data_IF_055236773214
#
_entry.id   IF_055236773214
#
_cell.length_a   1.000
_cell.length_b   1.000
_cell.length_c   1.000
_cell.angle_alpha   90.00
_cell.angle_beta   90.00
_cell.angle_gamma   90.00
#
_symmetry.space_group_name_H-M   'P 1'
#
loop_
_entity.id
_entity.type
_entity.pdbx_description
1 polymer ?
#
# COMPACT_ATOMS: atom_id res chain seq x y z
N UNK A 1 26.84 -12.35 18.66
CA UNK A 1 26.91 -11.13 17.18
C UNK A 1 26.43 -9.39 17.61
N UNK A 2 26.53 -8.44 17.00
CA UNK A 2 25.85 -6.95 17.35
C UNK A 2 24.49 -7.11 16.03
N UNK A 3 23.99 -6.37 16.91
CA UNK A 3 22.58 -6.40 16.46
C UNK A 3 22.68 -5.70 15.14
N UNK A 4 23.47 -4.76 14.53
CA UNK A 4 23.82 -4.05 13.36
C UNK A 4 24.17 -5.16 12.38
N UNK A 5 24.41 -6.19 13.08
CA UNK A 5 25.56 -7.61 11.79
C UNK A 5 24.18 -8.18 11.82
N UNK A 6 23.24 -8.51 12.00
CA UNK A 6 22.25 -9.84 11.72
C UNK A 6 21.74 -9.34 10.67
N UNK A 7 21.43 -8.20 10.22
CA UNK A 7 21.10 -7.80 8.55
C UNK A 7 22.14 -7.48 7.67
N UNK A 8 22.43 -8.34 6.24
CA UNK A 8 22.78 -7.70 5.62
C UNK A 8 21.99 -7.32 4.17
N UNK A 9 22.49 -6.22 3.86
CA UNK A 9 21.86 -5.05 2.88
C UNK A 9 22.25 -5.95 1.75
N UNK A 10 20.76 -5.93 0.54
CA UNK A 10 21.12 -6.26 -1.08
C UNK A 10 21.23 -4.98 -1.75
N UNK A 11 21.85 -5.05 -2.66
CA UNK A 11 22.38 -4.21 -3.59
C UNK A 11 21.34 -4.34 -4.55
N UNK A 12 19.63 -3.78 -4.40
CA UNK A 12 18.50 -4.23 -4.75
C UNK A 12 17.58 -3.32 -4.03
N UNK A 13 17.13 -1.65 -5.00
CA UNK A 13 16.56 -0.55 -4.58
C UNK A 13 15.29 -0.41 -5.66
N UNK A 14 14.08 -0.21 -5.02
CA UNK A 14 13.33 0.50 -5.91
C UNK A 14 12.40 1.73 -5.44
N UNK A 15 12.89 2.46 -6.58
CA UNK A 15 12.75 4.38 -6.49
C UNK A 15 11.84 4.78 -7.63
N UNK A 16 11.25 6.16 -7.15
CA UNK A 16 10.41 6.78 -7.67
C UNK A 16 10.66 6.34 -9.40
N UNK A 17 9.53 6.29 -9.92
CA UNK A 17 9.15 6.01 -11.45
C UNK A 17 8.20 7.35 -12.19
N UNK A 18 8.77 8.68 -12.68
CA UNK A 18 7.86 9.36 -12.99
C UNK A 18 7.06 8.59 -14.45
N UNK A 19 7.64 7.76 -15.00
CA UNK A 19 7.34 7.55 -16.19
C UNK A 19 6.13 6.61 -15.80
N UNK A 20 5.50 6.32 -14.81
CA UNK A 20 4.83 5.12 -14.56
C UNK A 20 3.01 5.98 -14.58
N UNK A 21 2.35 5.88 -15.18
CA UNK A 21 1.31 6.97 -15.33
C UNK A 21 -0.11 6.35 -15.23
N UNK A 22 -1.11 6.30 -15.09
CA UNK A 22 -2.62 5.93 -15.02
C UNK A 22 -3.69 7.16 -15.43
N UNK A 23 -4.25 6.74 -16.37
CA UNK A 23 -5.21 8.15 -16.68
C UNK A 23 -6.59 8.14 -15.41
N UNK A 24 -6.79 9.26 -15.27
CA UNK A 24 -7.76 9.59 -14.06
C UNK A 24 -8.51 10.65 -14.19
N UNK A 25 -9.95 10.65 -13.75
CA UNK A 25 -11.25 11.44 -13.92
C UNK A 25 -10.60 13.11 -13.70
N UNK A 26 -10.57 13.72 -14.50
CA UNK A 26 -10.08 14.92 -14.68
C UNK A 26 -11.63 16.27 -14.59
N UNK A 27 -12.04 17.38 -13.29
CA UNK A 27 -12.91 17.86 -13.15
C UNK A 27 -12.91 18.97 -13.65
N UNK A 28 -14.00 19.92 -14.35
CA UNK A 28 -13.38 21.33 -14.35
C UNK A 28 -14.67 22.04 -13.37
N UNK A 29 -13.89 22.52 -12.55
CA UNK A 29 -14.96 23.42 -11.72
C UNK A 29 -14.49 24.71 -11.67
N UNK A 30 -15.50 25.51 -11.26
CA UNK A 30 -15.24 27.16 -11.27
C UNK A 30 -15.20 27.14 -9.26
N UNK A 31 -14.21 28.56 -9.07
CA UNK A 31 -13.98 28.18 -7.71
C UNK A 31 -15.52 28.69 -7.16
N UNK A 32 -15.85 28.44 -6.10
CA UNK A 32 -17.49 28.48 -5.59
C UNK A 32 -17.86 30.07 -5.91
N UNK A 33 -16.84 30.80 -5.50
CA UNK A 33 -17.28 32.66 -5.37
C UNK A 33 -17.68 32.85 -7.01
N UNK A 34 -17.03 31.88 -8.16
CA UNK A 34 -17.47 32.34 -9.58
C UNK A 34 -18.49 31.20 -9.93
N UNK A 35 -19.25 30.00 -9.31
CA UNK A 35 -19.96 28.93 -9.75
C UNK A 35 -21.21 29.73 -10.56
N UNK A 36 -20.97 29.11 -11.50
CA UNK A 36 -22.04 29.35 -12.07
C UNK A 36 -23.06 28.85 -14.03
N UNK A 37 -23.64 29.05 -14.32
CA UNK A 37 -24.61 28.63 -15.25
C UNK A 37 -24.01 29.11 -16.72
N UNK A 38 -23.56 28.78 -17.59
CA UNK A 38 -22.73 27.40 -18.10
C UNK A 38 -21.89 26.96 -17.42
N UNK A 39 -21.88 25.84 -16.67
CA UNK A 39 -20.95 25.00 -16.20
C UNK A 39 -19.52 25.05 -16.76
N UNK A 40 -18.31 25.11 -16.12
CA UNK A 40 -17.12 25.06 -16.38
C UNK A 40 -16.52 24.13 -17.86
N UNK A 41 -17.06 22.57 -17.05
CA UNK A 41 -17.32 21.42 -18.20
C UNK A 41 -18.30 21.75 -18.89
N UNK A 42 -19.53 22.31 -19.14
CA UNK A 42 -20.07 22.74 -20.38
C UNK A 42 -19.32 23.78 -21.24
N UNK A 43 -19.11 24.64 -20.59
CA UNK A 43 -17.89 25.47 -21.35
C UNK A 43 -16.83 24.71 -22.25
N UNK A 44 -16.29 24.13 -21.80
CA UNK A 44 -15.16 23.07 -22.32
C UNK A 44 -15.82 22.51 -23.49
N UNK A 45 -16.80 21.54 -23.19
CA UNK A 45 -17.37 20.67 -24.45
C UNK A 45 -17.61 21.44 -24.97
N UNK A 46 -18.42 22.52 -25.02
CA UNK A 46 -18.70 23.66 -26.10
C UNK A 46 -18.12 24.21 -26.99
N UNK A 47 -16.67 24.55 -26.64
CA UNK A 47 -15.34 25.00 -26.96
C UNK A 47 -14.73 24.00 -28.03
N UNK A 48 -14.83 22.67 -27.77
CA UNK A 48 -14.31 21.61 -28.29
C UNK A 48 -15.32 21.57 -29.38
N UNK A 49 -16.61 21.23 -29.38
CA UNK A 49 -17.63 20.49 -30.32
C UNK A 49 -17.86 22.04 -31.47
N UNK A 50 -17.30 23.33 -31.18
CA UNK A 50 -17.22 24.70 -31.74
C UNK A 50 -16.29 24.00 -32.98
N UNK A 51 -15.54 23.12 -32.71
CA UNK A 51 -14.41 23.19 -33.81
C UNK A 51 -14.60 22.25 -35.47
N UNK A 52 -14.22 22.28 -36.49
CA UNK A 52 -14.65 21.90 -37.24
C UNK A 52 -14.32 20.49 -37.49
N UNK A 53 -14.84 19.57 -37.64
CA UNK A 53 -14.63 18.11 -37.71
C UNK A 53 -13.53 17.86 -37.79
N UNK A 54 -12.85 18.11 -38.75
CA UNK A 54 -11.47 17.78 -39.20
C UNK A 54 -10.32 18.38 -38.28
N UNK A 55 -10.30 19.14 -37.95
CA UNK A 55 -9.85 19.80 -36.45
C UNK A 55 -9.23 18.83 -35.76
N UNK A 56 -10.94 18.63 -35.35
CA UNK A 56 -11.18 17.82 -33.67
C UNK A 56 -10.50 16.07 -34.49
N UNK A 57 -10.49 15.75 -35.42
CA UNK A 57 -9.79 14.55 -36.06
C UNK A 57 -8.37 14.68 -35.96
N UNK A 58 -7.67 15.51 -36.31
CA UNK A 58 -6.63 15.50 -36.13
C UNK A 58 -6.19 15.66 -35.06
N UNK A 59 -6.53 16.19 -33.78
CA UNK A 59 -6.42 16.36 -32.22
C UNK A 59 -6.67 15.05 -32.18
N UNK A 60 -7.30 14.01 -32.55
CA UNK A 60 -7.80 12.86 -31.59
C UNK A 60 -6.49 12.16 -32.16
N UNK A 61 -5.90 12.16 -33.43
CA UNK A 61 -4.63 11.43 -34.07
C UNK A 61 -3.67 11.50 -32.85
N UNK A 62 -2.99 13.01 -33.00
CA UNK A 62 -2.43 13.44 -32.30
C UNK A 62 -2.23 12.71 -30.86
N UNK A 63 -3.37 12.86 -30.42
CA UNK A 63 -3.37 11.96 -28.60
C UNK A 63 -3.32 10.51 -28.49
N UNK A 64 -3.83 10.21 -30.09
CA UNK A 64 -3.98 8.61 -29.91
C UNK A 64 -2.42 7.84 -30.22
N UNK A 65 -1.80 8.46 -31.23
CA UNK A 65 -0.30 7.91 -30.97
C UNK A 65 0.60 7.92 -29.69
N UNK A 66 0.48 9.25 -29.17
CA UNK A 66 0.86 8.85 -27.88
C UNK A 66 0.24 8.16 -26.91
N UNK A 67 -0.82 8.32 -26.50
CA UNK A 67 -1.57 7.22 -25.37
C UNK A 67 -1.85 6.36 -25.38
N UNK A 68 -1.94 5.69 -26.22
CA UNK A 68 -2.21 3.98 -27.12
C UNK A 68 -0.36 3.48 -26.93
N UNK A 69 0.49 4.15 -27.11
CA UNK A 69 1.96 3.81 -26.19
C UNK A 69 1.78 3.41 -25.17
N UNK A 70 1.21 4.48 -24.34
CA UNK A 70 1.91 4.30 -22.50
C UNK A 70 1.04 3.81 -22.01
N UNK A 71 -0.87 3.56 -22.68
CA UNK A 71 -1.72 2.81 -21.71
C UNK A 71 -2.85 2.34 -23.09
N UNK A 72 -2.99 1.21 -22.01
CA UNK A 72 -4.07 0.08 -22.28
C UNK A 72 -5.30 0.10 -22.17
N UNK A 73 -6.05 -0.10 -23.52
CA UNK A 73 -7.21 0.18 -23.28
C UNK A 73 -7.67 1.74 -23.46
N UNK A 74 -6.80 2.75 -23.73
CA UNK A 74 -6.70 4.04 -23.44
C UNK A 74 -8.48 4.47 -24.43
N UNK A 75 -9.00 4.16 -25.62
CA UNK A 75 -10.21 4.40 -26.18
C UNK A 75 -10.89 4.00 -25.18
N UNK A 76 -11.13 2.81 -24.69
CA UNK A 76 -12.33 2.34 -23.81
C UNK A 76 -12.22 3.21 -22.62
N UNK A 77 -11.17 3.90 -22.17
CA UNK A 77 -10.95 4.71 -20.86
C UNK A 77 -11.94 6.09 -21.39
N UNK A 78 -11.57 6.30 -22.40
CA UNK A 78 -11.57 7.72 -22.99
C UNK A 78 -13.65 7.40 -23.01
N UNK A 79 -13.72 6.48 -23.69
CA UNK A 79 -15.23 6.40 -23.69
C UNK A 79 -16.21 6.07 -22.75
N UNK A 80 -15.76 5.43 -21.52
CA UNK A 80 -16.03 5.47 -20.06
C UNK A 80 -16.12 7.03 -19.75
N UNK A 81 -15.05 7.70 -19.67
CA UNK A 81 -15.09 8.65 -19.00
C UNK A 81 -15.95 9.66 -20.28
N UNK A 82 -16.21 9.66 -21.26
CA UNK A 82 -17.56 10.60 -21.90
C UNK A 82 -18.87 10.04 -21.01
N UNK A 83 -19.16 8.70 -21.21
CA UNK A 83 -20.59 8.22 -20.69
C UNK A 83 -20.08 8.87 -18.87
N UNK A 84 -19.22 9.02 -18.41
CA UNK A 84 -19.34 9.69 -16.95
C UNK A 84 -19.95 10.74 -16.83
N UNK A 85 -19.48 11.59 -17.38
CA UNK A 85 -19.68 13.55 -17.73
C UNK A 85 -20.46 13.73 -18.95
N UNK A 86 -21.65 12.60 -19.46
CA UNK A 86 -22.31 13.29 -20.44
C UNK A 86 -23.23 14.13 -19.73
N UNK A 87 -24.09 13.98 -18.57
CA UNK A 87 -25.32 14.35 -17.91
C UNK A 87 -24.16 16.08 -17.47
N UNK A 88 -23.27 15.86 -17.10
CA UNK A 88 -22.32 17.26 -16.81
C UNK A 88 -22.34 18.37 -17.77
N UNK A 89 -21.91 17.94 -18.81
CA UNK A 89 -21.65 18.30 -20.26
C UNK A 89 -23.08 19.59 -21.04
N UNK A 90 -24.02 18.87 -20.69
CA UNK A 90 -24.99 19.39 -21.41
C UNK A 90 -25.49 18.60 -22.83
N UNK A 91 -26.77 19.08 -23.07
CA UNK A 91 -26.60 18.72 -24.87
C UNK A 91 -25.73 19.84 -25.72
N UNK A 92 -25.11 18.91 -26.72
CA UNK A 92 -23.82 19.73 -27.02
C UNK A 92 -23.92 18.85 -28.25
N UNK A 93 -24.83 17.96 -28.61
CA UNK A 93 -24.88 17.61 -30.18
C UNK A 93 -23.95 16.30 -30.42
N UNK A 94 -23.20 15.43 -29.48
CA UNK A 94 -22.44 14.36 -30.00
C UNK A 94 -22.61 13.58 -30.25
N UNK A 95 -22.63 13.43 -31.92
CA UNK A 95 -22.71 12.14 -32.55
C UNK A 95 -22.08 10.91 -33.48
N UNK A 96 -20.59 11.54 -32.87
CA UNK A 96 -19.60 10.85 -33.54
C UNK A 96 -18.37 10.40 -32.15
N UNK A 97 -18.21 9.48 -32.65
CA UNK A 97 -17.50 8.48 -31.91
C UNK A 97 -16.31 9.08 -31.76
N UNK A 98 -15.50 9.97 -32.70
CA UNK A 98 -14.30 10.70 -32.40
C UNK A 98 -14.48 11.78 -31.52
N UNK A 99 -15.93 12.46 -31.34
CA UNK A 99 -16.16 13.38 -30.33
C UNK A 99 -16.28 12.67 -29.30
N UNK A 100 -17.10 11.78 -29.19
CA UNK A 100 -16.59 11.08 -27.58
C UNK A 100 -15.41 10.80 -26.92
N UNK A 101 -14.10 10.28 -28.00
CA UNK A 101 -13.25 9.70 -27.53
C UNK A 101 -12.24 11.19 -27.20
N UNK A 102 -12.78 12.12 -27.73
CA UNK A 102 -11.80 13.30 -27.83
C UNK A 102 -12.53 14.22 -26.29
N UNK A 103 -13.66 14.34 -26.10
CA UNK A 103 -14.27 15.09 -24.85
C UNK A 103 -13.94 14.17 -23.61
N UNK A 104 -14.09 12.69 -24.03
CA UNK A 104 -13.45 11.36 -22.96
C UNK A 104 -12.00 12.36 -22.00
N UNK A 105 -11.25 12.01 -23.15
CA UNK A 105 -10.02 12.74 -23.13
C UNK A 105 -9.80 14.17 -22.19
N UNK A 106 -10.06 15.24 -22.99
CA UNK A 106 -9.80 16.47 -22.35
C UNK A 106 -10.52 16.35 -21.11
N UNK A 107 -11.49 15.23 -20.14
CA UNK A 107 -11.83 15.25 -19.07
C UNK A 107 -11.29 14.53 -18.41
N UNK A 108 -9.65 13.77 -18.91
CA UNK A 108 -9.52 13.00 -18.01
C UNK A 108 -7.71 13.76 -18.12
N UNK A 109 -7.32 13.46 -16.96
CA UNK A 109 -5.59 13.76 -16.90
C UNK A 109 -4.50 12.09 -16.73
N UNK A 110 -3.61 12.60 -17.46
CA UNK A 110 -2.30 11.65 -17.16
C UNK A 110 -1.67 12.16 -15.98
N UNK A 111 -1.86 10.92 -15.03
CA UNK A 111 -1.08 11.06 -13.18
C UNK A 111 0.22 10.22 -13.45
N UNK A 112 0.69 10.16 -12.62
CA UNK A 112 2.44 9.64 -12.68
C UNK A 112 2.33 9.78 -10.76
N UNK A 113 1.81 8.21 -10.49
CA UNK A 113 1.66 7.76 -9.20
C UNK A 113 2.45 7.30 -8.59
N UNK A 114 3.55 6.85 -8.45
CA UNK A 114 4.96 7.08 -7.79
C UNK A 114 6.29 7.65 -8.29
N UNK A 115 5.91 9.03 -8.77
CA UNK A 115 6.43 9.93 -9.26
C UNK A 115 7.19 10.71 -8.09
N UNK A 116 7.13 10.80 -6.90
CA UNK A 116 7.67 12.03 -5.65
C UNK A 116 8.23 10.47 -4.86
N UNK A 117 7.64 9.24 -4.43
CA UNK A 117 8.19 8.37 -3.73
C UNK A 117 7.50 7.09 -3.59
N UNK A 118 8.52 6.41 -3.43
CA UNK A 118 7.89 4.83 -3.44
C UNK A 118 8.36 3.79 -2.65
N UNK A 119 7.85 3.47 -1.09
CA UNK A 119 8.30 3.63 0.28
C UNK A 119 7.21 2.36 0.55
N UNK A 120 7.50 2.36 2.28
CA UNK A 120 6.71 1.35 3.03
C UNK A 120 6.31 0.51 2.91
N UNK A 121 7.17 -1.15 2.28
CA UNK A 121 6.98 -2.18 1.94
C UNK A 121 5.81 -3.03 2.68
N UNK A 122 5.84 -3.65 1.94
CA UNK A 122 5.00 -4.71 2.88
C UNK A 122 5.20 -6.37 1.83
N UNK A 123 4.82 -7.16 2.17
CA UNK A 123 5.30 -8.56 1.07
C UNK A 123 5.26 -10.08 1.70
N UNK A 124 4.49 -10.93 0.95
CA UNK A 124 4.27 -12.20 1.58
C UNK A 124 4.41 -12.87 0.33
N UNK A 125 4.56 -14.09 0.34
CA UNK A 125 4.85 -15.11 -0.78
C UNK A 125 3.54 -14.64 -1.72
N UNK A 126 3.77 -15.22 -2.49
CA UNK A 126 2.74 -15.96 -3.85
C UNK A 126 1.90 -17.21 -3.09
N UNK A 127 0.23 -16.82 -3.52
CA UNK A 127 -0.16 -18.39 -3.26
C UNK A 127 0.18 -19.70 -4.27
N UNK A 128 -0.21 -20.89 -3.12
CA UNK A 128 0.09 -22.05 -3.77
C UNK A 128 1.86 -22.29 -4.39
N UNK A 129 2.64 -21.82 -3.59
CA UNK A 129 4.03 -22.02 -3.60
C UNK A 129 4.25 -23.41 -2.88
N UNK A 130 5.35 -24.13 -2.85
CA UNK A 130 5.36 -25.36 -2.41
C UNK A 130 6.66 -24.72 -1.10
N UNK A 131 5.72 -24.96 -0.14
CA UNK A 131 6.94 -24.19 1.12
C UNK A 131 8.59 -24.76 0.96
N UNK A 132 9.01 -26.19 0.69
CA UNK A 132 9.93 -26.87 0.18
C UNK A 132 11.22 -26.30 -0.98
N UNK A 133 10.96 -25.25 -1.73
CA UNK A 133 11.18 -24.69 -3.10
C UNK A 133 12.78 -24.21 -2.68
N UNK A 134 13.67 -24.09 -3.20
CA UNK A 134 14.51 -23.58 -2.81
C UNK A 134 14.74 -21.84 -2.56
N UNK A 135 13.91 -21.60 -3.88
CA UNK A 135 13.30 -19.98 -3.99
C UNK A 135 11.58 -19.62 -3.97
N UNK A 136 11.64 -18.61 -3.17
CA UNK A 136 10.30 -18.00 -2.93
C UNK A 136 9.90 -17.24 -4.47
N UNK A 137 8.63 -16.99 -4.62
CA UNK A 137 8.29 -15.90 -5.34
C UNK A 137 7.44 -15.53 -4.16
N UNK A 138 7.02 -13.99 -4.61
CA UNK A 138 6.59 -12.65 -3.22
C UNK A 138 5.76 -12.17 -3.98
N UNK A 139 4.78 -11.25 -3.54
CA UNK A 139 4.37 -10.30 -3.88
C UNK A 139 4.77 -8.90 -2.85
N UNK A 140 4.65 -7.97 -2.67
CA UNK A 140 5.02 -6.73 -2.36
C UNK A 140 4.12 -5.72 -2.85
N UNK A 141 3.54 -5.47 -1.70
CA UNK A 141 2.83 -3.63 -1.70
C UNK A 141 3.56 -2.64 -1.59
N UNK A 142 3.70 -1.39 -2.42
CA UNK A 142 4.65 0.01 -1.89
C UNK A 142 3.55 0.90 -1.71
N UNK A 143 3.56 1.76 -1.34
CA UNK A 143 2.95 3.38 -0.80
C UNK A 143 3.95 4.11 -2.09
N UNK A 144 2.39 4.33 -3.54
CA UNK A 144 3.29 5.13 -4.21
C UNK A 144 2.78 6.71 -4.29
N UNK A 145 3.52 7.63 -4.32
CA UNK A 145 3.00 8.76 -4.03
C UNK A 145 3.64 10.04 -5.45
N UNK A 146 1.87 10.45 -5.51
CA UNK A 146 2.81 11.26 -7.18
C UNK A 146 2.34 12.64 -6.58
N UNK A 147 1.69 13.12 -7.70
CA UNK A 147 1.80 14.71 -7.70
C UNK A 147 0.55 15.29 -6.68
N UNK A 148 0.89 16.25 -6.01
CA UNK A 148 -0.39 16.67 -5.07
C UNK A 148 -0.11 15.53 -3.47
N UNK A 149 0.88 14.53 -3.91
CA UNK A 149 1.31 13.92 -2.55
C UNK A 149 0.33 13.08 -2.52
N UNK A 150 -0.66 12.76 -3.36
CA UNK A 150 -1.41 11.99 -2.75
C UNK A 150 -0.89 10.09 -2.92
N UNK A 151 -1.26 9.54 -1.95
CA UNK A 151 -0.69 8.09 -1.66
C UNK A 151 -2.08 7.04 -2.32
N UNK A 152 -1.10 5.87 -2.70
CA UNK A 152 -1.44 4.88 -3.99
C UNK A 152 -1.17 4.02 -2.87
N UNK A 153 -1.71 2.18 -3.59
CA UNK A 153 -0.83 1.09 -3.42
C UNK A 153 -0.57 0.68 -4.50
N UNK A 154 0.45 0.41 -4.82
CA UNK A 154 1.26 -0.40 -6.00
C UNK A 154 1.85 -1.77 -5.62
N UNK A 155 1.91 -2.29 -6.62
CA UNK A 155 2.57 -3.78 -6.68
C UNK A 155 3.75 -3.63 -7.26
N UNK A 156 4.77 -4.75 -6.77
CA UNK A 156 5.28 -5.69 -7.40
C UNK A 156 5.53 -7.36 -7.07
N UNK A 157 6.41 -7.64 -8.24
CA UNK A 157 6.99 -9.27 -7.53
C UNK A 157 7.87 -9.56 -7.46
N UNK A 158 8.36 -10.80 -7.62
CA UNK A 158 9.99 -11.41 -7.19
C UNK A 158 10.52 -12.58 -7.20
N UNK A 159 11.43 -13.09 -6.93
CA UNK A 159 12.19 -14.39 -6.47
C UNK A 159 13.04 -14.14 -5.58
N UNK A 160 13.04 -14.90 -4.16
CA UNK A 160 14.20 -14.85 -3.33
C UNK A 160 14.65 -16.34 -2.79
N UNK A 161 15.78 -16.29 -2.91
CA UNK A 161 16.56 -17.52 -3.02
C UNK A 161 16.61 -17.99 -1.58
N UNK A 162 16.27 -17.25 -0.51
CA UNK A 162 16.63 -17.67 0.90
C UNK A 162 17.88 -16.62 1.08
N UNK A 163 18.69 -16.38 0.78
CA UNK A 163 20.15 -16.17 1.10
C UNK A 163 19.88 -14.54 0.45
N UNK A 164 20.83 -14.42 -0.29
CA UNK A 164 21.24 -13.24 -1.07
C UNK A 164 20.62 -12.76 -2.40
N UNK A 165 20.12 -14.00 -3.23
CA UNK A 165 19.54 -14.26 -4.21
C UNK A 165 18.35 -13.11 -4.93
N UNK A 166 17.96 -12.16 -4.85
CA UNK A 166 16.91 -11.24 -4.65
C UNK A 166 16.68 -10.44 -6.35
N UNK A 167 15.92 -10.92 -6.75
CA UNK A 167 15.57 -10.46 -8.50
C UNK A 167 13.92 -9.83 -7.85
N UNK A 168 13.98 -8.35 -8.36
CA UNK A 168 12.19 -7.85 -8.53
C UNK A 168 12.17 -7.91 -9.58
N UNK A 169 10.88 -8.23 -10.41
CA UNK A 169 10.18 -8.44 -11.54
C UNK A 169 10.29 -6.96 -12.05
N UNK A 170 10.69 -6.77 -13.32
CA UNK A 170 10.28 -5.13 -14.02
C UNK A 170 8.99 -5.23 -13.81
N UNK A 171 8.78 -4.05 -13.44
CA UNK A 171 7.20 -3.50 -13.30
C UNK A 171 6.87 -3.13 -14.41
N UNK A 172 5.46 -3.41 -14.95
CA UNK A 172 4.94 -2.52 -15.99
C UNK A 172 4.65 -1.20 -16.05
N UNK A 173 5.20 -0.56 -17.66
CA UNK A 173 4.98 0.40 -17.62
C UNK A 173 3.79 1.22 -17.54
N UNK A 174 3.02 0.32 -17.97
CA UNK A 174 1.19 0.57 -17.35
C UNK A 174 0.39 0.63 -16.36
N UNK A 175 -0.20 1.84 -15.56
CA UNK A 175 -0.82 1.69 -15.08
C UNK A 175 -2.48 1.48 -14.98
N UNK A 176 -2.99 0.84 -14.62
CA UNK A 176 -4.46 0.77 -14.34
C UNK A 176 -5.12 0.75 -12.84
N UNK A 177 -6.18 1.39 -12.89
CA UNK A 177 -7.12 1.47 -11.76
C UNK A 177 -7.59 0.35 -11.89
N UNK A 178 -8.00 -0.30 -10.62
CA UNK A 178 -9.39 -1.32 -10.39
C UNK A 178 -10.43 -0.41 -10.36
N UNK A 179 -11.57 -0.86 -11.18
CA UNK A 179 -13.33 -0.69 -11.36
C UNK A 179 -13.94 -0.80 -10.25
N UNK A 180 -14.42 -0.10 -9.61
CA UNK A 180 -15.73 -0.38 -8.66
C UNK A 180 -16.91 -1.33 -9.71
N UNK A 181 -16.77 -2.03 -8.68
CA UNK A 181 -17.96 -3.56 -9.19
C UNK A 181 -19.10 -3.22 -8.25
N UNK A 182 -19.15 -3.28 -7.26
CA UNK A 182 -20.07 -2.83 -5.80
C UNK A 182 -19.43 -1.73 -4.80
N UNK A 183 -20.62 -0.83 -4.26
CA UNK A 183 -20.21 -0.40 -2.96
C UNK A 183 -21.60 0.43 -2.17
N UNK A 184 -21.48 0.24 -1.23
CA UNK A 184 -22.73 0.64 -0.28
C UNK A 184 -22.60 1.94 0.55
N UNK A 185 -21.23 2.66 0.43
CA UNK A 185 -21.18 4.03 0.80
C UNK A 185 -20.14 3.70 2.35
N UNK A 186 -20.09 2.40 2.93
CA UNK A 186 -19.17 2.11 3.64
C UNK A 186 -18.21 1.21 3.48
N UNK A 187 -18.55 0.37 2.50
CA UNK A 187 -17.23 -0.30 1.88
C UNK A 187 -17.26 -0.34 0.08
N UNK A 188 -16.47 -0.86 -0.37
CA UNK A 188 -16.13 -0.73 -2.03
C UNK A 188 -15.18 -2.46 -2.31
N UNK A 189 -15.80 -2.68 -2.88
CA UNK A 189 -15.63 -3.75 -3.97
C UNK A 189 -15.44 -3.25 -5.77
N UNK A 190 -14.04 -3.28 -6.24
CA UNK A 190 -12.87 -3.16 -7.17
C UNK A 190 -12.67 -4.64 -7.51
N UNK A 191 -12.39 -4.74 -9.34
CA UNK A 191 -11.84 -5.81 -10.06
C UNK A 191 -11.16 -5.18 -11.02
N UNK A 192 -9.56 -5.55 -10.76
CA UNK A 192 -8.44 -5.46 -11.77
C UNK A 192 -9.09 -5.97 -13.46
N UNK A 193 -10.28 -5.81 -13.84
CA UNK A 193 -10.15 -6.97 -15.09
C UNK A 193 -9.40 -6.38 -16.31
N UNK A 194 -8.97 -4.98 -16.23
CA UNK A 194 -8.00 -4.21 -17.29
C UNK A 194 -6.74 -4.81 -16.71
N UNK A 195 -5.94 -5.18 -15.86
CA UNK A 195 -4.97 -4.96 -15.54
C UNK A 195 -4.59 -6.79 -16.04
N UNK A 196 -3.31 -6.94 -16.67
CA UNK A 196 -2.74 -8.09 -16.83
C UNK A 196 -1.51 -8.72 -16.00
N UNK A 197 -0.87 -7.52 -15.47
CA UNK A 197 -0.11 -8.02 -14.34
C UNK A 197 -0.47 -7.06 -12.97
N UNK A 198 -0.21 -7.70 -11.77
CA UNK A 198 -0.21 -7.23 -11.04
C UNK A 198 0.33 -6.05 -10.22
N UNK A 199 1.45 -5.46 -11.21
CA UNK A 199 2.37 -4.33 -11.17
C UNK A 199 1.95 -3.20 -11.94
N UNK A 200 0.86 -3.73 -12.80
CA UNK A 200 -0.16 -2.43 -13.46
C UNK A 200 -1.51 -2.24 -12.39
N UNK A 201 -1.81 -2.72 -11.43
CA UNK A 201 -2.96 -2.53 -10.55
C UNK A 201 -2.77 -1.28 -9.37
N UNK A 202 -3.22 0.00 -10.03
CA UNK A 202 -2.61 0.80 -8.56
C UNK A 202 -4.09 1.33 -8.04
N UNK A 203 -4.12 1.45 -6.46
CA UNK A 203 -4.80 1.22 -5.71
C UNK A 203 -5.07 2.86 -4.95
N UNK A 204 -6.11 3.67 -5.72
CA UNK A 204 -6.30 4.89 -5.01
C UNK A 204 -6.98 5.05 -4.09
N UNK A 205 -7.05 6.31 -3.30
CA UNK A 205 -7.86 6.46 -2.53
C UNK A 205 -9.89 6.62 -2.80
N UNK A 206 -10.71 6.07 -2.60
CA UNK A 206 -11.67 6.01 -3.16
C UNK A 206 -13.07 6.41 -1.54
N UNK A 207 -13.11 5.93 -0.39
CA UNK A 207 -13.59 6.14 0.16
C UNK A 207 -13.45 7.55 0.77
N UNK A 208 -14.38 8.04 1.82
CA UNK A 208 -14.67 9.46 2.48
C UNK A 208 -13.16 9.44 3.17
N UNK A 209 -13.00 8.45 4.10
CA UNK A 209 -12.42 8.36 4.86
C UNK A 209 -10.56 8.34 4.62
N UNK A 210 -10.66 8.15 2.93
CA UNK A 210 -9.13 7.84 2.61
C UNK A 210 -8.78 9.40 1.66
N UNK A 211 -9.65 10.08 1.79
CA UNK A 211 -9.02 11.27 0.70
C UNK A 211 -7.93 11.91 0.38
N UNK A 212 -7.61 11.70 1.42
CA UNK A 212 -5.65 12.56 1.71
C UNK A 212 -4.63 11.20 1.63
N UNK A 213 -4.96 10.13 2.05
CA UNK A 213 -4.02 8.58 1.35
C UNK A 213 -4.80 7.26 1.96
N UNK A 214 -4.12 6.26 1.26
CA UNK A 214 -4.53 5.28 1.36
C UNK A 214 -2.58 4.80 2.31
N UNK A 215 -2.64 4.49 3.51
CA UNK A 215 -1.07 4.36 3.99
C UNK A 215 -0.57 3.11 4.10
N UNK A 216 0.60 2.75 4.30
CA UNK A 216 1.37 1.75 4.98
C UNK A 216 0.73 0.29 5.36
N UNK A 217 0.41 0.05 4.24
CA UNK A 217 -0.43 -1.24 4.11
C UNK A 217 0.48 -2.54 4.81
N UNK A 218 -0.16 -3.57 5.22
CA UNK A 218 0.30 -4.59 5.79
C UNK A 218 -0.18 -5.72 5.40
N UNK A 219 0.51 -6.71 4.54
CA UNK A 219 -0.03 -7.50 4.08
C UNK A 219 0.04 -8.96 5.07
N UNK A 220 -1.04 -9.73 5.29
CA UNK A 220 -0.82 -11.58 5.76
C UNK A 220 -1.38 -12.20 4.73
N UNK A 221 -0.83 -13.89 4.60
CA UNK A 221 -1.39 -14.85 4.37
C UNK A 221 -2.28 -15.35 5.96
N UNK A 222 -3.72 -15.18 6.20
CA UNK A 222 -4.49 -15.16 7.08
C UNK A 222 -5.14 -17.25 6.52
N UNK A 223 -5.21 -17.74 7.71
CA UNK A 223 -5.42 -19.17 7.68
C UNK A 223 -6.39 -19.23 8.35
N UNK A 224 -7.92 -19.29 8.09
CA UNK A 224 -9.05 -19.47 8.98
C UNK A 224 -9.15 -20.87 9.60
N UNK A 225 -9.84 -20.97 10.45
CA UNK A 225 -10.13 -22.55 11.29
C UNK A 225 -11.10 -23.74 10.45
N UNK A 226 -11.45 -23.00 9.00
CA UNK A 226 -12.20 -23.91 7.88
C UNK A 226 -10.93 -24.05 6.90
N UNK A 227 -9.42 -23.54 7.14
CA UNK A 227 -8.84 -24.28 6.49
C UNK A 227 -8.69 -22.95 5.18
N UNK A 228 -9.49 -22.36 5.22
CA UNK A 228 -9.47 -21.27 3.77
C UNK A 228 -8.22 -20.03 4.34
N UNK A 229 -7.53 -20.31 3.00
CA UNK A 229 -6.26 -18.95 2.89
C UNK A 229 -6.74 -17.87 2.12
N UNK A 230 -6.00 -16.60 2.69
CA UNK A 230 -6.43 -15.39 2.13
C UNK A 230 -5.33 -14.15 2.36
N UNK A 231 -5.30 -13.39 1.37
CA UNK A 231 -4.36 -12.24 1.82
C UNK A 231 -5.10 -11.74 1.86
N UNK A 232 -4.94 -10.92 3.57
CA UNK A 232 -5.48 -9.85 3.99
C UNK A 232 -4.50 -8.90 3.98
N UNK A 233 -4.78 -7.79 3.74
CA UNK A 233 -3.92 -5.80 4.47
C UNK A 233 -4.90 -5.36 5.38
N UNK A 234 -4.24 -4.92 6.01
CA UNK A 234 -4.59 -3.68 7.27
C UNK A 234 -3.36 -2.24 6.68
N UNK A 235 -4.66 -1.61 6.86
CA UNK A 235 -3.64 0.01 6.36
C UNK A 235 -4.17 0.95 6.72
N UNK A 236 -3.75 2.53 6.67
CA UNK A 236 -4.09 3.46 7.54
C UNK A 236 -4.65 4.25 6.45
N UNK A 237 -6.24 4.47 6.44
CA UNK A 237 -7.02 5.45 6.17
C UNK A 237 -6.79 6.68 6.49
N UNK A 238 -6.75 7.81 5.64
CA UNK A 238 -6.50 9.26 6.46
C UNK A 238 -6.93 9.98 5.30
N UNK A 239 -8.19 10.93 6.06
CA UNK A 239 -8.73 11.93 5.63
C UNK A 239 -8.46 13.55 5.41
N UNK A 240 -6.49 13.52 6.07
CA UNK A 240 -6.34 14.71 6.05
C UNK A 240 -6.63 15.25 7.61
N UNK A 241 -6.97 14.99 8.26
CA UNK A 241 -7.40 15.19 9.89
C UNK A 241 -7.62 14.15 10.64
N UNK A 242 -7.83 12.83 10.44
CA UNK A 242 -8.21 11.91 11.35
C UNK A 242 -7.60 10.57 10.26
N UNK A 243 -7.03 9.41 11.21
CA UNK A 243 -6.63 8.24 10.62
C UNK A 243 -7.45 7.49 11.15
N UNK A 244 -7.95 6.31 10.56
CA UNK A 244 -8.11 5.06 11.21
C UNK A 244 -7.61 3.87 10.23
N UNK A 245 -7.60 2.54 10.88
CA UNK A 245 -7.43 1.32 10.67
C UNK A 245 -8.62 0.81 9.50
N UNK A 246 -8.27 0.24 8.41
CA UNK A 246 -9.14 -0.14 7.21
C UNK A 246 -8.46 -1.74 6.66
N UNK A 247 -9.34 -2.62 6.45
CA UNK A 247 -9.08 -3.89 5.73
C UNK A 247 -9.04 -3.49 4.23
N UNK A 248 -8.04 -4.26 3.51
CA UNK A 248 -8.01 -4.80 2.18
C UNK A 248 -7.60 -6.28 1.60
N UNK A 249 -9.16 -6.74 1.32
CA UNK A 249 -8.78 -8.15 0.89
C UNK A 249 -9.24 -8.54 -0.55
N UNK A 250 -8.57 -9.63 -1.20
CA UNK A 250 -9.26 -10.44 -2.46
C UNK A 250 -8.07 -9.88 -3.20
N UNK A 251 -7.01 -9.87 -2.85
CA UNK A 251 -5.48 -9.21 -3.63
C UNK A 251 -4.93 -10.22 -4.45
N UNK A 252 -5.35 -11.00 -4.62
CA UNK A 252 -4.82 -13.02 -4.88
C UNK A 252 -6.09 -12.92 -6.09
N UNK A 253 -6.84 -12.40 -6.02
CA UNK A 253 -8.42 -12.93 -7.02
C UNK A 253 -8.81 -11.57 -8.31
N UNK A 254 -7.67 -10.75 -7.96
CA UNK A 254 -7.68 -9.50 -8.84
C UNK A 254 -9.02 -8.65 -8.48
N UNK A 255 -9.27 -8.81 -7.11
CA UNK A 255 -10.93 -8.43 -6.64
C UNK A 255 -10.37 -7.65 -5.34
N UNK A 256 -10.43 -6.74 -5.43
CA UNK A 256 -10.19 -5.87 -3.57
C UNK A 256 -11.63 -5.00 -2.70
N UNK A 257 -11.42 -5.33 -2.21
CA UNK A 257 -12.29 -5.14 -0.70
C UNK A 257 -11.51 -4.03 -0.23
N UNK A 258 -12.15 -3.17 -0.24
CA UNK A 258 -11.61 -2.21 1.00
C UNK A 258 -13.50 -2.12 2.24
N UNK A 259 -12.78 -2.32 2.97
CA UNK A 259 -13.56 -1.96 4.48
C UNK A 259 -13.34 -1.32 5.64
N UNK A 260 -13.63 -0.47 5.91
CA UNK A 260 -13.30 0.61 7.01
C UNK A 260 -13.34 -0.64 8.57
N UNK A 261 -12.36 -0.94 9.77
CA UNK A 261 -12.73 -0.93 10.66
C UNK A 261 -13.27 -0.54 11.55
N UNK A 262 -14.30 -0.83 12.79
CA UNK A 262 -15.32 -0.18 13.36
C UNK A 262 -14.84 -0.48 14.98
N UNK A 263 -15.08 0.29 15.69
CA UNK A 263 -14.99 -0.44 17.59
C UNK A 263 -13.99 0.63 18.21
N UNK A 264 -13.95 0.60 19.50
CA UNK A 264 -13.22 1.68 20.12
C UNK A 264 -11.64 1.96 19.82
N UNK A 265 -11.22 1.00 19.16
CA UNK A 265 -9.86 0.39 19.68
C UNK A 265 -9.17 0.64 17.60
N UNK A 266 -10.77 0.92 16.67
CA UNK A 266 -9.40 1.24 15.24
C UNK A 266 -9.77 2.37 14.91
N UNK A 267 -9.75 3.70 15.83
CA UNK A 267 -9.80 4.54 15.23
C UNK A 267 -7.88 4.91 15.65
N UNK A 268 -7.06 3.86 15.25
CA UNK A 268 -5.77 4.34 15.06
C UNK A 268 -4.78 3.51 14.46
N UNK A 269 -3.48 4.50 13.70
CA UNK A 269 -2.46 3.62 12.77
C UNK A 269 -1.84 2.42 13.33
N UNK A 270 -1.43 1.64 11.66
CA UNK A 270 -0.39 0.10 12.36
C UNK A 270 -0.87 -0.97 13.07
N UNK A 271 -2.50 -1.09 12.82
CA UNK A 271 -2.79 -2.48 13.12
C UNK A 271 -2.21 -3.80 12.17
N UNK A 272 -1.81 -4.76 12.79
CA UNK A 272 -1.29 -5.67 12.04
C UNK A 272 -2.10 -7.09 12.21
N UNK A 273 -2.49 -7.95 11.79
CA UNK A 273 -3.48 -9.17 11.94
C UNK A 273 -2.58 -9.93 11.79
N UNK A 274 -2.74 -11.53 13.00
CA UNK A 274 -1.66 -12.52 13.28
C UNK A 274 -2.45 -13.34 11.95
N UNK A 275 -1.26 -14.34 11.72
CA UNK A 275 -1.57 -15.18 10.31
C UNK A 275 -2.87 -16.31 10.08
N UNK A 276 -2.82 -15.94 11.74
CA UNK A 276 -4.54 -17.16 12.49
C UNK A 276 -4.59 -16.32 13.55
N UNK A 277 -6.36 -16.97 13.84
CA UNK A 277 -6.83 -16.92 14.87
C UNK A 277 -6.04 -17.47 16.29
N UNK A 278 -6.07 -16.61 17.30
CA UNK A 278 -5.31 -17.66 18.44
C UNK A 278 -6.27 -17.52 19.32
N UNK A 279 -6.42 -19.13 20.24
CA UNK A 279 -7.90 -19.68 20.43
C UNK A 279 -8.56 -19.86 19.17
N UNK A 280 -10.18 -18.95 19.51
CA UNK A 280 -11.12 -19.07 18.74
C UNK A 280 -10.77 -17.42 18.26
N UNK A 281 -10.28 -16.79 18.30
CA UNK A 281 -10.43 -15.14 18.14
C UNK A 281 -9.45 -14.40 17.47
N UNK A 282 -9.87 -13.88 16.42
CA UNK A 282 -8.96 -12.72 15.88
C UNK A 282 -8.13 -12.24 16.71
N UNK A 283 -7.01 -11.99 16.38
CA UNK A 283 -5.89 -11.04 17.00
C UNK A 283 -5.04 -10.00 16.34
N UNK A 284 -4.40 -8.69 16.66
CA UNK A 284 -3.89 -8.17 15.97
C UNK A 284 -2.61 -7.38 16.78
N UNK A 285 -1.64 -7.02 16.05
CA UNK A 285 -1.04 -6.24 17.42
C UNK A 285 -0.90 -4.63 16.48
N UNK A 286 -1.25 -3.56 17.69
CA UNK A 286 -1.06 -2.37 16.94
C UNK A 286 -0.62 -1.28 17.81
N UNK A 287 -0.63 0.03 18.49
CA UNK A 287 -0.38 1.41 19.05
C UNK A 287 -1.28 1.91 19.28
N UNK A 288 -2.62 1.69 20.54
CA UNK A 288 -3.52 2.45 20.88
C UNK A 288 -3.07 3.39 21.26
N UNK A 289 -2.18 3.84 22.49
CA UNK A 289 -2.28 4.65 22.96
C UNK A 289 -0.73 5.84 22.49
N UNK A 290 -0.63 5.44 21.01
CA UNK A 290 0.47 6.25 20.40
C UNK A 290 2.18 6.38 20.47
N UNK A 291 2.10 5.23 21.55
CA UNK A 291 4.09 5.20 22.24
C UNK A 291 3.80 3.71 22.61
N UNK A 292 2.61 2.76 22.85
CA UNK A 292 3.08 0.94 23.33
C UNK A 292 2.29 0.42 22.20
N UNK A 293 3.43 -0.77 22.51
CA UNK A 293 2.48 -2.45 21.92
C UNK A 293 1.50 -2.70 22.29
N UNK A 294 0.33 -2.77 21.55
CA UNK A 294 -0.85 -3.96 22.29
C UNK A 294 -1.22 -4.93 21.34
N UNK A 295 -1.85 -5.76 22.21
CA UNK A 295 -2.30 -6.93 21.48
C UNK A 295 -4.09 -6.97 21.57
N UNK A 296 -4.26 -7.31 20.87
CA UNK A 296 -5.97 -6.57 20.28
C UNK A 296 -6.22 -8.01 19.95
N UNK A 297 -7.60 -8.13 20.62
CA UNK A 297 -8.72 -9.12 20.32
C UNK A 297 -10.11 -9.06 19.93
N UNK A 298 -10.70 -9.75 19.08
CA UNK A 298 -11.78 -9.90 18.39
C UNK A 298 -12.62 -11.09 18.18
N UNK A 299 -13.97 -11.19 18.27
CA UNK A 299 -14.54 -12.34 17.73
C UNK A 299 -14.92 -12.54 15.80
N UNK A 300 -14.71 -10.71 15.78
CA UNK A 300 -15.50 -9.94 14.07
C UNK A 300 -14.23 -9.33 13.92
N UNK A 301 -13.92 -9.87 12.62
CA UNK A 301 -12.47 -9.76 11.93
C UNK A 301 -12.86 -7.77 11.38
N UNK A 302 -14.10 -7.36 11.84
CA UNK A 302 -14.29 -5.56 11.20
C UNK A 302 -14.63 -5.19 12.81
N UNK A 303 -14.69 -5.69 13.62
CA UNK A 303 -15.02 -4.76 14.69
C UNK A 303 -14.24 -5.24 15.83
N UNK A 304 -13.17 -4.00 16.72
CA UNK A 304 -11.76 -4.58 17.69
C UNK A 304 -12.45 -3.42 18.80
N UNK A 305 -12.79 -4.10 19.74
CA UNK A 305 -13.36 -2.94 21.27
C UNK A 305 -11.98 -3.73 22.34
N UNK A 306 -11.34 -4.91 22.06
CA UNK A 306 -10.83 -5.31 23.09
C UNK A 306 -9.36 -5.22 23.08
N UNK A 307 -8.61 -5.14 24.19
CA UNK A 307 -6.64 -4.81 23.68
C UNK A 307 -6.00 -4.25 24.83
N UNK A 308 -4.98 -5.26 25.16
CA UNK A 308 -3.82 -4.73 26.25
C UNK A 308 -2.83 -4.35 25.92
N UNK A 309 -2.15 -3.64 26.56
CA UNK A 309 -0.24 -2.96 26.42
C UNK A 309 0.37 -4.17 27.30
N UNK A 310 1.10 -4.64 25.98
CA UNK A 310 2.10 -5.85 26.05
C UNK A 310 3.71 -5.02 26.15
N UNK A 311 4.12 -4.20 25.44
CA UNK A 311 5.52 -3.67 25.72
C UNK A 311 5.10 -2.41 25.22
N UNK A 312 6.02 -1.12 25.88
CA UNK A 312 6.37 -0.03 26.13
C UNK A 312 8.00 0.20 25.49
N UNK A 313 8.38 1.03 25.40
CA UNK A 313 9.54 1.73 25.70
C UNK A 313 10.63 1.32 26.36
N UNK A 314 11.65 1.38 26.45
CA UNK A 314 12.46 0.26 27.64
C UNK A 314 14.07 1.21 27.02
N UNK A 315 14.86 0.93 25.99
CA UNK A 315 15.77 1.05 25.23
C UNK A 315 16.11 2.68 24.77
N UNK A 316 17.19 3.45 24.37
CA UNK A 316 17.02 4.82 23.83
C UNK A 316 16.27 4.96 22.50
N UNK A 317 16.33 4.16 21.56
CA UNK A 317 15.97 4.14 20.09
C UNK A 317 14.36 3.97 19.87
N UNK A 318 13.77 3.74 21.20
CA UNK A 318 12.28 3.60 21.69
C UNK A 318 11.74 4.44 21.91
N UNK A 319 12.24 5.63 22.70
CA UNK A 319 12.00 6.44 24.27
C UNK A 319 10.72 7.13 23.69
N UNK A 320 10.59 7.40 22.46
CA UNK A 320 9.34 8.27 21.92
C UNK A 320 8.28 7.30 21.67
N UNK A 321 8.10 6.39 21.03
CA UNK A 321 7.41 5.31 20.68
C UNK A 321 7.78 4.08 20.10
N UNK A 322 7.03 2.85 19.94
CA UNK A 322 7.59 1.99 19.24
C UNK A 322 5.81 1.37 18.97
N UNK A 323 6.21 0.47 17.57
CA UNK A 323 5.34 0.23 17.39
C UNK A 323 5.66 -1.46 16.25
N UNK A 324 4.35 -2.11 15.80
CA UNK A 324 4.81 -3.19 14.41
C UNK A 324 5.01 -2.80 13.44
N UNK A 325 6.17 -3.00 12.56
CA UNK A 325 6.05 -2.80 11.16
C UNK A 325 4.99 -3.96 10.59
N UNK A 326 5.09 -5.09 10.61
CA UNK A 326 3.75 -5.74 9.76
C UNK A 326 3.24 -6.85 10.83
N UNK A 327 2.89 -7.64 10.34
CA UNK A 327 1.78 -8.65 11.15
C UNK A 327 3.18 -9.48 11.46
N UNK A 328 2.62 -10.21 12.63
CA UNK A 328 3.59 -11.28 13.48
C UNK A 328 3.72 -12.30 12.52
N UNK A 329 5.13 -12.95 12.48
CA UNK A 329 5.13 -14.25 11.79
C UNK A 329 5.26 -15.34 12.49
N UNK A 330 4.79 -16.64 12.53
CA UNK A 330 5.15 -17.57 13.58
C UNK A 330 6.24 -18.81 13.26
N UNK A 331 7.01 -18.84 13.80
CA UNK A 331 7.66 -19.44 14.14
C UNK A 331 8.03 -20.49 15.43
N UNK A 332 9.12 -21.48 15.50
CA UNK A 332 8.94 -22.29 16.12
C UNK A 332 9.06 -21.91 17.65
N UNK A 333 9.78 -20.52 17.66
CA UNK A 333 9.92 -20.36 19.11
C UNK A 333 8.91 -19.63 19.85
N UNK A 334 7.84 -19.15 18.76
CA UNK A 334 7.09 -18.17 19.01
C UNK A 334 6.38 -17.37 18.02
N UNK A 335 5.79 -15.59 18.62
CA UNK A 335 6.01 -15.08 17.39
C UNK A 335 6.97 -13.94 17.17
N UNK A 336 7.33 -13.92 16.05
CA UNK A 336 7.96 -12.83 15.76
C UNK A 336 7.76 -11.84 15.22
N UNK A 337 7.99 -10.49 15.94
CA UNK A 337 7.90 -9.42 15.73
C UNK A 337 8.62 -8.11 15.08
N UNK A 338 8.35 -8.21 14.13
CA UNK A 338 9.81 -6.80 14.17
C UNK A 338 8.76 -5.38 14.43
N UNK A 339 9.83 -4.50 14.78
CA UNK A 339 8.76 -3.12 15.06
C UNK A 339 10.14 -2.16 14.67
N UNK A 340 9.63 -1.02 14.77
CA UNK A 340 10.23 0.04 14.44
C UNK A 340 9.90 1.14 15.84
N UNK A 341 11.42 1.68 15.87
CA UNK A 341 11.16 2.61 17.31
C UNK A 341 11.57 3.70 17.28
N UNK A 342 11.37 4.73 18.00
CA UNK A 342 11.05 6.54 17.86
C UNK A 342 12.48 7.00 18.84
N UNK A 343 13.70 6.97 18.63
CA UNK A 343 14.86 7.93 19.11
C UNK A 343 14.63 9.02 18.99
N UNK A 344 16.06 9.95 18.85
CA UNK A 344 16.54 11.13 19.39
C UNK A 344 16.57 11.13 17.72
N UNK A 345 16.25 12.64 17.67
CA UNK A 345 15.71 13.77 16.49
C UNK A 345 14.55 12.82 15.57
N UNK A 346 13.62 12.05 16.08
CA UNK A 346 12.60 11.24 15.43
C UNK A 346 13.57 10.49 14.50
N UNK A 347 14.31 9.87 14.79
CA UNK A 347 14.90 8.56 14.30
C UNK A 347 14.11 8.03 14.23
N UNK A 348 13.89 6.80 13.10
CA UNK A 348 13.10 5.61 12.90
C UNK A 348 14.48 4.64 12.51
N UNK A 349 14.12 3.60 13.34
CA UNK A 349 14.82 2.28 13.68
C UNK A 349 14.29 1.46 13.88
N UNK A 350 14.37 0.20 13.16
CA UNK A 350 14.00 -1.13 13.19
C UNK A 350 14.59 -2.05 14.35
N UNK A 351 13.66 -3.17 14.84
CA UNK A 351 14.20 -3.81 16.27
C UNK A 351 12.86 -5.14 15.69
N UNK A 352 12.88 -5.67 17.11
CA UNK A 352 12.13 -7.06 16.75
C UNK A 352 12.17 -7.38 18.66
N UNK A 353 10.87 -8.24 18.82
CA UNK A 353 10.61 -8.98 19.95
C UNK A 353 9.78 -10.20 19.43
N UNK A 354 9.93 -11.14 20.45
CA UNK A 354 9.30 -12.58 20.32
C UNK A 354 8.54 -12.34 21.43
N UNK A 355 7.11 -13.16 20.75
CA UNK A 355 5.99 -13.26 21.54
C UNK A 355 5.94 -14.78 22.24
N UNK A 356 5.24 -15.22 23.01
CA UNK A 356 4.82 -16.19 23.82
C UNK A 356 3.73 -17.07 22.45
N UNK A 357 4.21 -18.32 21.84
CA UNK A 357 2.97 -19.14 20.71
C UNK A 357 1.69 -19.20 21.50
N UNK A 358 1.67 -19.48 22.23
CA UNK A 358 0.58 -19.62 23.16
C UNK A 358 -0.48 -18.43 23.97
N UNK A 359 0.68 -17.37 24.43
CA UNK A 359 0.10 -16.69 25.17
C UNK A 359 0.97 -15.23 24.76
N UNK A 360 -0.02 -14.44 23.34
CA UNK A 360 1.50 -13.64 22.39
C UNK A 360 1.20 -12.28 23.82
N UNK A 361 -0.09 -12.22 24.80
CA UNK A 361 0.81 -11.48 25.89
C UNK A 361 1.24 -11.00 26.53
N UNK A 362 2.49 -12.18 26.60
CA UNK A 362 4.20 -12.58 27.13
C UNK A 362 4.86 -12.21 26.51
N UNK A 363 5.81 -11.16 26.54
CA UNK A 363 7.36 -10.74 25.53
C UNK A 363 7.89 -11.62 26.12
N UNK A 364 8.53 -12.51 25.36
CA UNK A 364 10.00 -13.12 25.85
C UNK A 364 11.19 -12.94 25.59
N UNK A 365 11.40 -12.04 24.80
CA UNK A 365 12.65 -11.14 24.91
C UNK A 365 12.27 -10.21 23.27
N UNK A 366 13.64 -9.12 23.28
CA UNK A 366 13.32 -8.33 22.35
C UNK A 366 14.82 -8.03 22.32
N UNK A 367 15.08 -7.03 20.71
CA UNK A 367 16.52 -6.97 20.39
C UNK A 367 16.81 -5.55 21.71
N UNK A 368 17.80 -5.09 22.00
CA UNK A 368 18.46 -4.18 22.97
C UNK A 368 18.91 -3.10 22.52
N UNK A 369 19.06 -3.44 21.16
CA UNK A 369 19.66 -2.02 19.85
C UNK A 369 18.87 -2.27 18.69
N UNK A 370 18.98 -1.07 17.57
CA UNK A 370 18.37 -1.39 16.49
C UNK A 370 18.81 -2.58 15.81
N UNK A 371 18.15 -3.40 14.41
CA UNK A 371 19.21 -4.17 13.61
C UNK A 371 18.90 -3.73 12.58
N UNK A 372 18.11 -2.61 12.22
CA UNK A 372 18.35 -1.82 11.26
C UNK A 372 17.90 -0.17 11.43
N UNK A 373 18.78 0.79 10.76
CA UNK A 373 19.21 1.78 11.08
C UNK A 373 19.73 2.97 9.92
N UNK A 374 19.19 4.09 9.97
CA UNK A 374 19.68 4.91 8.93
C UNK A 374 21.12 5.42 8.91
N UNK A 375 21.79 4.69 7.43
CA UNK A 375 23.06 5.35 7.54
C UNK A 375 23.43 6.77 7.37
N UNK A 376 24.94 7.17 7.49
CA UNK A 376 24.79 8.66 6.92
C UNK A 376 24.87 8.84 5.79
N UNK A 377 24.70 8.01 5.31
CA UNK A 377 24.24 8.24 3.27
C UNK A 377 23.34 7.83 3.15
N UNK A 378 22.23 7.43 4.01
CA UNK A 378 20.95 7.33 3.86
C UNK A 378 20.05 8.26 4.63
N UNK A 379 20.92 8.89 5.15
CA UNK A 379 20.18 9.90 6.11
C UNK A 379 18.70 11.36 5.48
N UNK A 380 18.61 11.23 4.13
CA UNK A 380 18.03 12.04 3.19
C UNK A 380 16.90 11.26 2.89
N UNK A 381 15.62 12.28 2.19
CA UNK A 381 14.30 11.89 2.14
C UNK A 381 14.01 12.68 2.23
N UNK A 382 11.71 12.71 1.12
CA UNK A 382 11.26 13.03 2.06
C UNK A 382 11.16 13.04 3.93
N UNK A 383 11.21 12.60 4.37
CA UNK A 383 11.30 12.72 6.43
C UNK A 383 13.05 11.73 6.54
N UNK A 384 13.78 13.20 6.94
CA UNK A 384 15.49 12.26 6.44
C UNK A 384 15.45 11.48 8.05
N UNK A 385 16.22 10.80 8.34
CA UNK A 385 16.65 9.80 9.52
C UNK A 385 15.21 8.63 9.69
N UNK A 386 14.54 7.93 8.55
CA UNK A 386 13.45 7.16 8.53
C UNK A 386 14.23 5.72 8.21
N UNK A 387 14.34 4.97 8.66
CA UNK A 387 13.99 3.45 8.25
C UNK A 387 12.75 2.82 9.04
N UNK A 388 11.42 2.69 8.32
CA UNK A 388 10.47 1.66 8.45
C UNK A 388 10.46 0.58 7.35
N UNK A 389 9.33 -0.16 7.94
CA UNK A 389 8.64 -1.87 7.54
C UNK A 389 7.34 -1.85 7.52
N UNK A 390 7.24 -2.31 6.64
CA UNK A 390 5.37 -2.47 6.82
C UNK A 390 5.13 -4.18 6.93
N UNK A 391 6.16 -5.01 6.72
CA UNK A 391 6.21 -6.37 7.16
C UNK A 391 7.71 -7.63 6.18
N UNK A 392 8.13 -8.22 7.07
CA UNK A 392 9.27 -9.08 6.51
C UNK A 392 8.41 -10.54 6.24
N UNK A 393 9.42 -11.01 5.11
CA UNK A 393 9.16 -12.45 4.99
C UNK A 393 10.16 -13.67 5.11
N UNK A 394 9.47 -14.46 5.55
CA UNK A 394 10.10 -15.95 6.18
C UNK A 394 10.29 -17.06 4.85
N UNK A 395 11.56 -17.86 4.82
CA UNK A 395 11.19 -18.52 3.79
C UNK A 395 12.50 -19.57 4.72
N UNK A 396 11.85 -20.80 5.64
CA UNK A 396 12.69 -21.58 6.19
C UNK A 396 13.17 -21.08 7.32
N UNK A 397 14.36 -20.75 7.82
CA UNK A 397 15.31 -19.65 8.75
C UNK A 397 15.42 -18.79 8.23
N UNK A 398 15.31 -18.42 7.27
CA UNK A 398 15.81 -17.11 6.53
C UNK A 398 14.71 -16.33 6.37
N UNK A 399 15.14 -14.69 6.25
CA UNK A 399 14.27 -13.43 6.75
C UNK A 399 14.92 -12.38 5.51
N UNK A 400 13.70 -12.23 4.40
CA UNK A 400 14.03 -10.95 4.00
C UNK A 400 12.96 -9.86 4.21
N UNK A 401 13.69 -8.50 4.77
CA UNK A 401 12.91 -7.55 5.38
C UNK A 401 13.40 -6.50 4.34
N UNK A 402 12.09 -5.99 3.33
CA UNK A 402 12.38 -5.05 2.53
C UNK A 402 11.92 -3.79 3.92
N UNK A 403 12.35 -2.34 3.13
CA UNK A 403 12.19 -1.21 3.92
C UNK A 403 12.90 -0.60 3.46
N UNK A 404 11.77 0.86 3.50
CA UNK A 404 11.39 1.82 3.05
C UNK A 404 12.83 3.09 3.88
N UNK A 405 13.18 4.07 2.86
CA UNK A 405 14.39 4.70 3.19
C UNK A 405 13.77 6.65 3.00
N UNK A 406 14.03 7.03 3.91
CA UNK A 406 13.44 8.62 4.24
C UNK A 406 12.37 8.96 3.49
N UNK A 407 11.19 8.08 4.03
CA UNK A 407 10.09 7.99 2.87
C UNK A 407 10.63 8.41 1.50
N UNK A 408 10.98 7.86 1.14
CA UNK A 408 11.45 8.16 -0.52
C UNK A 408 11.64 7.10 -1.41
N UNK A 409 12.24 5.88 -1.23
CA UNK A 409 12.45 4.62 -2.08
C UNK A 409 12.42 3.71 -1.20
N UNK A 410 12.79 1.79 -1.14
CA UNK A 410 13.03 1.09 -0.89
C UNK A 410 14.12 0.04 -1.16
N UNK A 411 14.55 -0.05 0.06
CA UNK A 411 15.98 -1.24 -0.18
C UNK A 411 15.25 -2.42 0.31
N UNK A 412 16.01 -3.74 0.65
CA UNK A 412 16.44 -5.06 0.99
C UNK A 412 17.41 -5.43 2.18
N UNK A 413 16.86 -5.85 3.30
CA UNK A 413 18.02 -6.85 3.67
C UNK A 413 17.70 -8.42 4.18
N UNK A 414 18.51 -9.15 4.53
CA UNK A 414 18.39 -10.49 4.62
C UNK A 414 19.25 -11.21 6.16
N UNK A 415 18.23 -11.95 6.56
CA UNK A 415 19.23 -12.34 7.76
C UNK A 415 18.49 -13.63 8.33
N UNK A 416 18.91 -14.03 9.09
CA UNK A 416 18.11 -15.62 9.75
C UNK A 416 18.05 -15.29 11.05
N UNK A 417 16.78 -16.16 11.04
CA UNK A 417 16.05 -16.30 12.82
C UNK A 417 17.14 -16.33 13.65
N UNK A 418 17.64 -17.79 13.31
CA UNK A 418 18.52 -17.57 14.89
C UNK A 418 20.13 -16.95 14.90
N UNK A 419 20.65 -16.01 13.91
CA UNK A 419 21.36 -14.73 14.03
C UNK A 419 20.31 -13.73 14.95
N UNK A 420 18.91 -13.43 14.67
CA UNK A 420 18.13 -12.35 15.46
C UNK A 420 18.18 -12.94 16.03
N UNK A 421 17.40 -13.94 16.94
CA UNK A 421 16.79 -14.64 18.40
C UNK A 421 18.43 -14.42 19.37
N UNK A 422 19.69 -14.74 18.38
CA UNK A 422 21.03 -14.17 19.36
C UNK A 422 21.01 -13.04 19.82
N UNK A 423 20.39 -11.90 19.68
CA UNK A 423 20.79 -10.64 19.86
C UNK A 423 19.77 -10.08 21.02
N UNK A 424 18.73 -10.63 20.92
CA UNK A 424 17.30 -10.59 22.03
C UNK A 424 17.93 -11.07 22.99
N UNK A 425 17.35 -10.19 24.16
CA UNK A 425 17.65 -10.29 26.36
C UNK A 425 16.09 -10.44 26.23
#
# INVERSE_FOLDING_TARGET
MNAADVFTKLDVELKPDPSRTVIRPFRFDYPEAFDRKPSRAECVARHVMALDPATRDRMLDLLHDAMRQRHRNVDNVFLRRFDQIKADIGDIGVERDCDRLLLGAYFSQEYAFESAALFNPSIVTLPDQDPDDQSIRFLLSLRGVGEGHISSVTFRTGTWDGATGLTVDPASSQGVPPRIDSEDGEWVRMRADDSQDISETVIFPILPSQRSGIEDLRLVHFTDHDGVRSVIGTYTAFDGQTARCELLRGINEQSFEMRPLTGRLSGYKGMALFPRRIGDRFAMIGRQDNVNLWLLYSDDLHIWDEGMRIMGPQYPWEFVQIGNCGSPIEIDEGWLVFTHGVGMVRGYCVGACLLDKDNPAKVLARTHSPILFPSAEQRGGYVPNVTYSCGALLHKRHILLPYAIGDQYTAFATGSVDDLLSVMV
#
